data_IF_171150283132
#
_entry.id   IF_171150283132
#
_cell.length_a   1.000
_cell.length_b   1.000
_cell.length_c   1.000
_cell.angle_alpha   90.00
_cell.angle_beta   90.00
_cell.angle_gamma   90.00
#
_symmetry.space_group_name_H-M   'P 1'
#
loop_
_entity.id
_entity.type
_entity.pdbx_description
1 polymer ?
#
# COMPACT_ATOMS: atom_id res chain seq x y z
N UNK A 1 -8.37 -3.18 -1.30
CA UNK A 1 -7.33 -2.53 -0.64
C UNK A 1 -6.15 -2.14 -1.99
N UNK A 2 -5.58 -3.19 -2.07
CA UNK A 2 -4.15 -2.91 -2.76
C UNK A 2 -4.95 -2.85 -4.40
N UNK A 3 -5.66 -2.92 -4.86
CA UNK A 3 -6.49 -2.98 -6.13
C UNK A 3 -6.62 -1.67 -6.45
N UNK A 4 -7.29 -0.47 -5.32
CA UNK A 4 -8.15 0.45 -5.27
C UNK A 4 -7.03 1.63 -4.82
N UNK A 5 -5.83 0.80 -4.43
CA UNK A 5 -4.76 2.01 -3.31
C UNK A 5 -5.37 2.83 -2.76
N UNK A 6 -6.48 3.34 -1.95
CA UNK A 6 -6.95 3.69 -0.78
C UNK A 6 -8.27 3.44 -0.25
N UNK A 7 -8.62 4.43 1.11
CA UNK A 7 -9.16 3.63 1.76
C UNK A 7 -10.70 3.17 1.20
N UNK A 8 -11.61 2.21 2.02
CA UNK A 8 -12.44 1.77 1.30
C UNK A 8 -13.51 1.06 2.49
N UNK A 9 -14.98 1.66 2.54
CA UNK A 9 -15.81 0.99 2.89
C UNK A 9 -16.92 -0.60 2.11
N UNK A 10 -16.88 -1.58 3.11
CA UNK A 10 -17.77 -2.28 2.33
C UNK A 10 -18.96 -2.81 3.41
N UNK A 11 -20.44 -2.02 2.98
CA UNK A 11 -22.02 -2.30 3.93
C UNK A 11 -22.19 -3.26 2.91
N UNK A 12 -23.04 -3.59 4.19
CA UNK A 12 -24.73 -4.09 3.56
C UNK A 12 -25.70 -3.22 4.21
N UNK A 13 -26.91 -3.21 3.36
CA UNK A 13 -28.00 -2.63 4.70
C UNK A 13 -28.53 -3.66 4.98
N UNK A 14 -29.06 -3.09 6.50
CA UNK A 14 -29.43 -3.98 7.31
C UNK A 14 -30.58 -3.39 7.83
N UNK A 15 -32.07 -4.01 8.05
CA UNK A 15 -33.57 -3.44 8.69
C UNK A 15 -33.17 -4.13 9.82
N UNK A 16 -33.38 -2.88 10.78
CA UNK A 16 -33.84 -3.26 12.46
C UNK A 16 -35.18 -3.28 12.91
N UNK A 17 -36.25 -3.55 13.22
CA UNK A 17 -37.43 -3.48 13.98
C UNK A 17 -36.92 -3.14 15.67
N UNK A 18 -37.63 -2.19 15.67
CA UNK A 18 -37.75 -1.49 17.14
C UNK A 18 -38.49 -1.27 17.59
N UNK A 19 -38.95 -2.16 18.53
CA UNK A 19 -40.12 -1.74 19.81
C UNK A 19 -39.96 -0.10 20.40
N UNK A 20 -41.21 0.41 20.04
CA UNK A 20 -41.37 1.75 20.66
C UNK A 20 -42.56 1.56 21.74
N UNK A 21 -41.98 1.37 23.21
CA UNK A 21 -43.17 1.44 24.29
C UNK A 21 -43.48 3.18 24.80
N UNK A 22 -45.14 3.27 25.46
CA UNK A 22 -45.65 4.17 25.68
C UNK A 22 -44.90 4.07 27.53
N UNK A 23 -44.68 5.05 27.74
CA UNK A 23 -45.03 5.20 29.30
C UNK A 23 -44.99 4.62 30.44
N UNK A 24 -46.01 3.74 30.21
CA UNK A 24 -46.28 2.72 30.54
C UNK A 24 -45.69 1.65 30.32
N UNK A 25 -45.05 0.92 29.68
CA UNK A 25 -44.49 0.12 29.38
C UNK A 25 -45.56 -1.13 28.06
N UNK A 26 -45.87 -0.12 27.07
CA UNK A 26 -47.17 -1.00 26.64
C UNK A 26 -46.53 -0.92 25.52
N UNK A 27 -46.10 -1.20 24.22
CA UNK A 27 -46.29 -1.74 23.21
C UNK A 27 -46.94 -0.34 22.20
N UNK A 28 -46.17 0.56 21.54
CA UNK A 28 -46.89 1.62 21.14
C UNK A 28 -46.98 1.36 19.44
N UNK A 29 -45.75 1.11 19.04
CA UNK A 29 -45.57 0.37 17.95
C UNK A 29 -44.03 -0.18 17.32
N UNK A 30 -43.99 -0.45 15.94
CA UNK A 30 -42.81 -1.42 16.11
C UNK A 30 -42.36 -0.10 14.59
N UNK A 31 -40.84 0.43 14.83
CA UNK A 31 -40.38 1.19 13.62
C UNK A 31 -39.40 0.84 12.83
N UNK A 32 -39.12 0.30 11.41
CA UNK A 32 -38.40 -0.34 11.04
C UNK A 32 -37.14 0.75 10.83
N UNK A 33 -35.94 0.74 10.86
CA UNK A 33 -34.94 1.45 10.50
C UNK A 33 -34.15 1.11 10.14
N UNK A 34 -33.58 1.33 8.61
CA UNK A 34 -32.51 1.17 7.93
C UNK A 34 -30.96 1.51 8.87
N UNK A 35 -29.76 0.59 8.70
CA UNK A 35 -28.56 0.88 8.70
C UNK A 35 -27.71 0.53 7.70
N UNK A 36 -26.67 0.76 7.43
CA UNK A 36 -25.59 0.41 6.46
C UNK A 36 -24.24 -0.22 7.35
N UNK A 37 -24.33 -1.54 7.35
CA UNK A 37 -22.94 -2.14 8.32
C UNK A 37 -21.92 -2.35 7.51
N UNK A 38 -20.67 -2.87 8.06
CA UNK A 38 -19.64 -3.52 7.68
C UNK A 38 -18.31 -3.52 8.01
N UNK A 39 -17.28 -3.68 7.14
CA UNK A 39 -16.13 -3.11 7.48
C UNK A 39 -15.42 -2.13 6.52
N UNK A 40 -14.76 -1.36 7.57
CA UNK A 40 -13.67 -0.48 7.35
C UNK A 40 -12.15 -0.99 6.84
N UNK A 41 -11.60 -0.41 5.81
CA UNK A 41 -10.12 -0.25 5.79
C UNK A 41 -9.10 0.91 5.09
N UNK A 42 -8.45 1.44 6.05
CA UNK A 42 -7.53 2.19 5.48
C UNK A 42 -6.79 1.60 4.30
N UNK A 43 -5.75 3.01 4.12
CA UNK A 43 -4.75 2.41 3.13
C UNK A 43 -3.51 2.46 3.95
N UNK A 44 -2.65 2.32 4.37
CA UNK A 44 -1.57 2.46 4.89
C UNK A 44 -0.47 3.23 4.67
N UNK A 45 -0.33 3.28 3.15
CA UNK A 45 0.42 3.31 2.12
C UNK A 45 0.22 5.02 2.04
N UNK A 46 -1.06 5.60 2.38
CA UNK A 46 -1.31 7.15 2.05
C UNK A 46 -1.55 7.86 2.97
N UNK A 47 -1.03 9.33 2.93
CA UNK A 47 -0.99 10.13 4.05
C UNK A 47 -2.14 10.38 4.84
N UNK A 48 -3.44 9.80 4.51
CA UNK A 48 -4.32 9.70 5.72
C UNK A 48 -4.08 8.23 6.24
N UNK A 49 -3.76 8.43 7.53
CA UNK A 49 -2.92 7.30 8.55
C UNK A 49 -4.04 7.09 9.39
N UNK A 50 -5.21 7.94 9.85
CA UNK A 50 -6.61 6.97 10.47
C UNK A 50 -7.33 7.24 10.16
N UNK A 51 -7.88 6.65 9.39
CA UNK A 51 -9.39 5.90 8.79
C UNK A 51 -10.64 6.60 9.24
N UNK A 52 -10.40 5.22 10.47
CA UNK A 52 -11.09 5.86 11.92
C UNK A 52 -11.36 6.98 12.10
N UNK A 53 -10.53 7.91 12.55
CA UNK A 53 -10.88 9.11 13.06
C UNK A 53 -11.25 9.91 12.27
N UNK A 54 -11.02 10.45 10.96
CA UNK A 54 -11.48 10.51 9.37
C UNK A 54 -12.82 10.45 9.76
N UNK A 55 -13.67 9.26 9.45
CA UNK A 55 -14.87 8.86 9.87
C UNK A 55 -15.57 9.94 10.93
N UNK A 56 -15.00 9.34 12.19
CA UNK A 56 -15.69 9.85 13.41
C UNK A 56 -15.59 11.18 13.20
N UNK A 57 -14.71 12.49 12.78
CA UNK A 57 -14.88 13.82 12.71
C UNK A 57 -15.72 14.68 11.72
N UNK A 58 -16.28 13.57 11.04
CA UNK A 58 -17.49 13.85 10.22
C UNK A 58 -19.01 14.59 10.74
N UNK A 59 -19.63 15.75 10.08
CA UNK A 59 -20.74 15.86 10.75
C UNK A 59 -21.76 14.87 11.21
N UNK A 60 -21.79 14.51 9.99
CA UNK A 60 -22.82 13.04 9.76
C UNK A 60 -21.98 11.42 10.16
N UNK A 61 -21.23 11.82 11.16
CA UNK A 61 -20.41 10.97 11.63
C UNK A 61 -20.92 9.42 11.97
N UNK A 62 -20.90 8.17 11.56
CA UNK A 62 -21.09 7.06 11.88
C UNK A 62 -22.07 6.78 13.77
N UNK A 63 -22.44 5.93 13.63
CA UNK A 63 -22.84 5.49 14.65
C UNK A 63 -22.15 4.96 15.24
N UNK A 64 -21.23 3.81 14.80
CA UNK A 64 -20.66 3.54 15.96
C UNK A 64 -19.36 3.33 14.86
N UNK A 65 -17.73 3.10 15.04
CA UNK A 65 -16.60 2.48 14.50
C UNK A 65 -15.75 2.33 15.15
N UNK A 66 -15.44 0.47 15.73
CA UNK A 66 -15.30 0.05 16.55
C UNK A 66 -13.67 -0.63 15.32
N UNK A 67 -12.67 -0.28 16.66
CA UNK A 67 -11.09 -1.24 15.65
C UNK A 67 -9.96 -0.21 16.06
N UNK A 68 -9.16 -0.70 15.33
CA UNK A 68 -8.01 0.12 14.83
C UNK A 68 -8.42 1.33 14.06
N UNK A 69 -7.26 1.63 14.27
CA UNK A 69 -7.09 3.25 12.76
C UNK A 69 -7.73 2.62 11.47
N UNK A 70 -6.84 1.67 11.01
CA UNK A 70 -6.77 1.37 9.55
C UNK A 70 -7.68 -0.05 9.41
N UNK A 71 -8.33 -0.65 10.55
CA UNK A 71 -9.53 -1.93 10.40
C UNK A 71 -9.98 -2.09 11.11
N UNK A 72 -11.44 -1.63 11.22
CA UNK A 72 -12.62 -1.42 12.03
C UNK A 72 -13.90 -1.77 11.28
N UNK A 73 -14.51 -2.13 12.29
CA UNK A 73 -16.46 -2.28 11.97
C UNK A 73 -17.18 -0.57 11.85
N UNK A 74 -18.06 -0.57 11.08
CA UNK A 74 -18.60 0.37 10.61
C UNK A 74 -19.76 0.60 10.69
N UNK A 75 -20.91 1.90 10.95
CA UNK A 75 -22.19 1.14 10.96
C UNK A 75 -22.83 2.91 10.76
N UNK A 76 -23.51 2.91 10.06
CA UNK A 76 -24.25 4.32 9.73
C UNK A 76 -25.84 4.28 9.71
N UNK A 77 -26.57 5.09 9.66
CA UNK A 77 -27.90 5.37 9.08
C UNK A 77 -28.25 5.83 7.83
N UNK A 78 -29.19 5.22 7.38
CA UNK A 78 -29.60 5.50 5.92
C UNK A 78 -29.58 6.58 5.65
N UNK A 79 -30.29 7.48 6.46
CA UNK A 79 -30.58 9.00 6.18
C UNK A 79 -29.18 9.75 6.23
N UNK A 80 -28.50 9.55 6.91
CA UNK A 80 -27.10 9.65 7.26
C UNK A 80 -25.83 9.75 6.12
N UNK A 81 -26.71 8.59 5.60
CA UNK A 81 -25.07 8.26 4.75
C UNK A 81 -24.58 8.47 3.25
N UNK A 82 -25.93 9.59 2.35
CA UNK A 82 -25.81 10.09 1.70
C UNK A 82 -25.26 11.76 1.99
N UNK A 83 -25.26 12.30 2.74
CA UNK A 83 -24.93 13.18 3.97
C UNK A 83 -23.16 13.16 3.81
N UNK A 84 -22.67 12.03 4.80
CA UNK A 84 -21.25 11.45 5.04
C UNK A 84 -20.76 11.20 4.00
N UNK A 85 -21.20 10.41 2.87
CA UNK A 85 -20.62 10.63 1.28
C UNK A 85 -19.76 11.53 1.17
N UNK A 86 -21.13 12.82 0.97
CA UNK A 86 -20.35 14.37 0.00
C UNK A 86 -19.88 14.72 1.06
N UNK A 87 -19.77 14.43 2.39
CA UNK A 87 -18.66 15.20 3.16
C UNK A 87 -17.90 14.54 3.31
N UNK A 88 -17.29 13.45 3.23
CA UNK A 88 -16.13 12.58 2.36
C UNK A 88 -15.08 13.30 0.74
N UNK A 89 -16.68 13.18 0.37
CA UNK A 89 -15.98 13.78 -1.20
C UNK A 89 -15.45 15.09 -0.92
N UNK A 90 -16.04 16.00 -0.27
CA UNK A 90 -15.55 17.39 0.12
C UNK A 90 -14.18 17.17 0.53
N UNK A 91 -13.97 16.72 1.40
CA UNK A 91 -12.60 16.80 2.35
C UNK A 91 -11.24 15.65 1.37
N UNK A 92 -11.68 15.11 1.08
CA UNK A 92 -10.96 14.17 0.55
C UNK A 92 -10.84 15.01 -1.49
N UNK A 93 -11.40 15.43 -1.84
CA UNK A 93 -11.38 15.85 -3.20
C UNK A 93 -9.78 16.24 -3.39
N UNK A 94 -9.14 17.56 -3.04
CA UNK A 94 -7.82 17.55 -3.03
C UNK A 94 -6.74 16.88 -2.46
N UNK A 95 -7.51 15.63 -1.87
CA UNK A 95 -6.33 14.59 -0.89
C UNK A 95 -5.92 13.44 -2.31
N UNK A 96 -4.64 13.47 -2.72
CA UNK A 96 -3.55 12.72 -3.32
C UNK A 96 -3.23 11.20 -2.49
N UNK A 97 -4.08 10.09 -2.92
CA UNK A 97 -3.94 8.90 -2.45
C UNK A 97 -1.94 8.28 -2.84
N UNK A 98 -1.29 9.13 -2.51
CA UNK A 98 0.13 8.75 -3.88
C UNK A 98 0.51 7.71 -2.48
N UNK A 99 1.16 6.57 -2.84
CA UNK A 99 0.95 5.69 -1.93
C UNK A 99 2.88 6.78 -1.27
N UNK A 100 2.56 6.77 0.22
CA UNK A 100 4.19 7.32 0.81
C UNK A 100 4.61 6.10 2.21
N UNK A 101 5.92 6.36 1.62
CA UNK A 101 7.00 5.52 2.18
C UNK A 101 7.97 6.18 3.26
N UNK A 102 7.50 5.14 4.32
CA UNK A 102 8.85 6.08 5.81
C UNK A 102 9.51 5.16 5.19
N UNK A 103 11.32 5.45 5.07
CA UNK A 103 12.09 4.34 5.10
C UNK A 103 13.45 4.95 6.01
N UNK A 104 14.05 3.86 6.38
CA UNK A 104 15.03 3.99 7.44
C UNK A 104 16.85 4.32 7.16
N UNK A 105 16.67 4.02 6.04
CA UNK A 105 17.84 4.27 4.93
C UNK A 105 17.76 4.69 3.76
N UNK A 106 18.92 5.52 3.02
CA UNK A 106 18.74 6.02 1.86
C UNK A 106 19.91 5.36 1.17
N UNK A 107 20.16 5.01 0.26
CA UNK A 107 20.75 4.34 -0.48
C UNK A 107 21.03 5.05 -1.77
N UNK A 108 22.38 5.33 -2.70
CA UNK A 108 22.52 5.85 -3.79
C UNK A 108 23.22 4.42 -4.68
N UNK A 109 22.81 4.30 -5.50
CA UNK A 109 23.27 2.70 -6.67
C UNK A 109 24.16 3.04 -7.75
N UNK A 110 24.92 4.15 -7.36
CA UNK A 110 25.96 4.55 -8.20
C UNK A 110 26.99 3.93 -6.82
N UNK A 111 27.07 4.08 -5.98
CA UNK A 111 28.43 3.77 -5.04
C UNK A 111 27.95 2.92 -3.16
N UNK A 112 26.83 2.56 -3.18
CA UNK A 112 26.55 1.81 -1.84
C UNK A 112 27.29 0.35 -2.10
N UNK A 113 27.35 0.06 -0.79
CA UNK A 113 28.12 -1.21 -0.37
C UNK A 113 27.04 -2.52 -0.72
N UNK A 114 26.89 -3.29 -1.36
CA UNK A 114 26.24 -4.38 -0.80
C UNK A 114 26.59 -5.29 0.63
N UNK A 115 27.44 -5.13 1.01
CA UNK A 115 27.67 -5.10 2.19
C UNK A 115 26.26 -4.67 3.29
N UNK A 116 26.30 -4.11 3.28
CA UNK A 116 25.24 -3.01 4.10
C UNK A 116 23.57 -3.56 3.79
N UNK A 117 23.43 -4.20 2.88
CA UNK A 117 22.10 -4.55 2.45
C UNK A 117 22.20 -5.75 3.25
N UNK A 118 23.08 -6.88 2.76
CA UNK A 118 23.68 -7.33 4.14
C UNK A 118 23.43 -7.77 5.22
N UNK A 119 24.23 -6.94 5.56
CA UNK A 119 24.04 -6.84 7.00
C UNK A 119 23.15 -6.34 7.73
N UNK A 120 21.70 -5.65 7.05
CA UNK A 120 20.31 -5.47 7.15
C UNK A 120 19.71 -6.54 7.29
N UNK A 121 20.15 -7.25 6.21
CA UNK A 121 18.95 -8.44 6.10
C UNK A 121 19.20 -9.22 7.01
N UNK A 122 20.41 -10.17 7.61
CA UNK A 122 20.86 -10.36 8.56
C UNK A 122 20.28 -10.61 9.68
N UNK A 123 20.17 -9.03 9.91
CA UNK A 123 18.92 -8.25 11.33
C UNK A 123 17.18 -8.97 10.96
N UNK A 124 16.92 -9.91 10.25
CA UNK A 124 15.58 -10.65 9.82
C UNK A 124 15.17 -11.39 11.21
N UNK A 125 15.60 -11.77 12.18
CA UNK A 125 15.44 -12.36 13.05
C UNK A 125 14.97 -11.73 14.48
N UNK A 126 15.20 -10.54 14.38
CA UNK A 126 14.94 -9.18 14.88
C UNK A 126 13.27 -8.54 14.74
N UNK A 127 13.11 -8.48 13.34
CA UNK A 127 11.85 -8.28 12.73
C UNK A 127 10.40 -8.99 13.31
N UNK A 128 9.98 -8.35 13.56
CA UNK A 128 8.19 -9.20 14.43
C UNK A 128 7.34 -7.93 15.38
N UNK A 129 6.62 -8.24 15.97
CA UNK A 129 5.87 -7.36 17.04
C UNK A 129 6.40 -6.38 17.37
N UNK A 130 6.69 -4.98 17.09
CA UNK A 130 7.12 -4.06 17.66
C UNK A 130 8.24 -3.48 17.29
N UNK A 131 9.08 -4.36 16.40
CA UNK A 131 10.15 -3.93 15.35
C UNK A 131 9.99 -4.06 13.74
N UNK A 132 9.54 -3.45 13.25
CA UNK A 132 9.08 -3.22 11.90
C UNK A 132 10.53 -3.59 11.17
N UNK A 133 10.27 -4.28 10.03
CA UNK A 133 11.20 -4.46 9.40
C UNK A 133 11.60 -3.44 7.95
N UNK A 134 13.00 -2.77 8.27
CA UNK A 134 13.18 -1.31 7.93
C UNK A 134 13.24 -1.56 6.54
N UNK A 135 12.21 -0.21 5.74
CA UNK A 135 12.15 0.26 4.49
C UNK A 135 13.67 0.74 4.17
N UNK A 136 14.31 0.82 2.54
CA UNK A 136 14.95 1.23 2.11
C UNK A 136 14.74 1.78 0.89
N UNK A 137 15.44 3.35 0.53
CA UNK A 137 14.92 3.70 -0.86
C UNK A 137 16.39 3.42 -1.28
N UNK A 138 16.64 2.91 -2.57
CA UNK A 138 17.68 3.14 -3.39
C UNK A 138 17.69 4.11 -4.92
N UNK A 139 18.23 5.21 -4.72
CA UNK A 139 18.31 6.11 -5.73
C UNK A 139 19.18 5.75 -6.84
N UNK A 140 18.76 6.66 -7.77
CA UNK A 140 19.47 6.69 -9.33
C UNK A 140 19.58 5.06 -9.73
N UNK A 141 19.24 4.17 -9.56
CA UNK A 141 19.03 2.79 -10.47
C UNK A 141 18.72 2.75 -12.29
N UNK A 142 19.54 2.69 -12.97
CA UNK A 142 20.18 2.97 -13.70
C UNK A 142 19.21 1.65 -14.70
N UNK A 143 18.50 1.36 -15.61
CA UNK A 143 17.83 0.20 -15.75
C UNK A 143 18.05 0.27 -17.56
N UNK A 144 18.38 -0.41 -18.14
CA UNK A 144 18.41 -0.84 -19.57
C UNK A 144 17.97 -2.34 -20.16
N UNK A 145 17.90 -2.27 -21.16
CA UNK A 145 17.64 -3.69 -21.70
C UNK A 145 18.67 -4.77 -21.74
N UNK A 146 20.33 -4.31 -21.38
CA UNK A 146 21.17 -4.55 -20.63
C UNK A 146 21.16 -5.70 -19.25
N UNK A 147 20.45 -4.64 -18.58
CA UNK A 147 20.46 -5.37 -16.90
C UNK A 147 18.52 -5.78 -16.38
N UNK A 148 17.71 -5.98 -17.11
CA UNK A 148 16.63 -5.98 -16.59
C UNK A 148 16.28 -7.38 -17.67
N UNK A 149 15.63 -8.20 -16.94
CA UNK A 149 15.16 -9.34 -16.84
C UNK A 149 13.45 -9.83 -16.29
N UNK A 150 12.72 -10.14 -17.14
CA UNK A 150 11.48 -10.84 -16.72
C UNK A 150 11.53 -12.50 -16.36
N UNK A 151 11.22 -12.63 -15.87
CA UNK A 151 11.30 -14.08 -15.08
C UNK A 151 9.68 -14.62 -14.93
N UNK A 152 9.99 -16.14 -15.59
CA UNK A 152 8.64 -16.49 -15.12
C UNK A 152 7.06 -16.19 -15.79
N UNK A 153 7.41 -15.74 -17.08
CA UNK A 153 6.45 -14.34 -17.32
C UNK A 153 4.84 -14.98 -17.35
N UNK A 154 4.55 -16.18 -17.31
CA UNK A 154 3.34 -17.04 -17.61
C UNK A 154 2.85 -17.84 -16.27
N UNK A 155 3.55 -17.48 -15.35
CA UNK A 155 3.30 -17.66 -14.06
C UNK A 155 3.00 -16.64 -12.69
N UNK A 156 4.49 -16.63 -12.35
CA UNK A 156 4.52 -15.60 -11.41
C UNK A 156 5.74 -14.80 -12.13
N UNK A 157 5.58 -13.56 -13.18
CA UNK A 157 5.80 -12.45 -13.60
C UNK A 157 6.98 -12.23 -12.73
N UNK A 158 8.04 -11.82 -12.38
CA UNK A 158 9.28 -11.20 -11.86
C UNK A 158 9.76 -10.52 -12.33
N UNK A 159 10.21 -9.28 -12.14
CA UNK A 159 11.30 -8.49 -12.49
C UNK A 159 11.90 -8.88 -11.49
N UNK A 160 13.42 -8.64 -12.79
CA UNK A 160 15.24 -8.54 -11.94
C UNK A 160 15.54 -7.63 -12.84
N UNK A 161 16.47 -7.10 -11.75
CA UNK A 161 17.27 -5.60 -12.16
C UNK A 161 18.66 -5.78 -11.78
N UNK A 162 19.82 -6.08 -12.62
CA UNK A 162 21.10 -6.44 -12.09
C UNK A 162 21.99 -5.39 -12.04
N UNK A 163 22.41 -5.14 -10.67
CA UNK A 163 23.29 -3.92 -10.55
C UNK A 163 24.86 -4.09 -10.74
N UNK A 164 25.70 -3.50 -11.32
CA UNK A 164 27.42 -3.42 -11.28
C UNK A 164 27.40 -3.97 -10.14
N UNK A 165 27.67 -3.85 -9.08
CA UNK A 165 28.32 -4.15 -7.78
C UNK A 165 27.55 -5.37 -7.80
N UNK A 166 26.98 -6.35 -8.35
CA UNK A 166 26.27 -7.95 -7.82
C UNK A 166 25.04 -7.73 -7.53
N UNK A 167 24.10 -6.31 -7.14
CA UNK A 167 23.73 -6.73 -6.06
C UNK A 167 22.01 -7.09 -7.18
N UNK A 168 20.89 -7.54 -6.51
CA UNK A 168 19.95 -7.91 -7.50
C UNK A 168 18.77 -7.36 -6.84
N UNK A 169 17.88 -6.21 -7.93
CA UNK A 169 16.34 -5.88 -7.31
C UNK A 169 15.27 -7.23 -7.99
N UNK A 170 14.44 -7.19 -7.23
CA UNK A 170 13.78 -8.06 -7.51
C UNK A 170 12.44 -7.23 -7.17
N UNK A 171 10.79 -7.55 -8.00
CA UNK A 171 9.64 -7.34 -8.36
C UNK A 171 8.79 -8.48 -7.97
N UNK A 172 7.84 -9.23 -7.11
CA UNK A 172 7.02 -9.74 -7.76
C UNK A 172 5.70 -9.37 -8.47
N UNK A 173 5.35 -10.11 -9.04
CA UNK A 173 3.90 -9.90 -9.79
C UNK A 173 4.03 -8.66 -10.73
N UNK A 174 4.92 -8.57 -11.66
CA UNK A 174 5.70 -7.49 -12.32
C UNK A 174 4.95 -7.52 -14.04
N UNK A 175 3.92 -7.22 -14.00
CA UNK A 175 2.96 -7.56 -15.29
C UNK A 175 4.20 -7.02 -16.45
N UNK A 176 3.59 -8.14 -17.73
CA UNK A 176 4.69 -7.75 -18.95
C UNK A 176 4.60 -6.21 -19.39
N UNK A 177 3.69 -5.62 -19.39
CA UNK A 177 2.90 -4.53 -20.14
C UNK A 177 3.95 -3.28 -19.15
N UNK A 178 4.26 -3.83 -17.86
CA UNK A 178 5.16 -2.75 -17.23
C UNK A 178 6.45 -3.32 -17.88
N UNK A 179 7.09 -4.30 -17.47
CA UNK A 179 8.18 -4.85 -18.21
C UNK A 179 8.31 -4.26 -19.58
N UNK A 180 7.51 -3.66 -20.37
CA UNK A 180 7.56 -2.75 -21.93
C UNK A 180 7.80 -1.70 -21.51
N UNK A 181 7.45 -1.34 -20.78
CA UNK A 181 8.20 0.21 -20.68
C UNK A 181 8.84 0.52 -19.58
N UNK A 182 9.40 -0.22 -19.48
CA UNK A 182 11.16 -0.21 -18.38
C UNK A 182 11.97 -1.43 -19.93
N UNK A 183 11.67 -1.88 -20.34
CA UNK A 183 12.33 -2.22 -21.51
C UNK A 183 12.67 -1.25 -22.82
N UNK A 184 13.45 -0.13 -22.73
CA UNK A 184 13.87 0.95 -23.35
C UNK A 184 14.70 0.39 -24.12
N UNK A 185 15.24 1.26 -25.62
CA UNK A 185 16.93 1.38 -25.78
C UNK A 185 17.63 2.22 -25.10
N UNK A 186 16.99 3.20 -24.56
CA UNK A 186 18.03 3.93 -24.00
C UNK A 186 18.12 3.55 -22.03
N UNK A 187 18.32 4.11 -21.32
CA UNK A 187 18.34 3.79 -19.52
C UNK A 187 17.10 4.76 -19.54
N UNK A 188 16.80 3.79 -18.11
CA UNK A 188 16.12 5.04 -17.34
C UNK A 188 16.41 5.34 -15.54
N UNK A 189 16.51 6.24 -15.40
CA UNK A 189 17.08 6.07 -13.77
C UNK A 189 15.44 6.12 -12.89
N UNK A 190 15.64 4.92 -12.02
CA UNK A 190 14.85 4.68 -10.83
C UNK A 190 14.73 5.28 -9.43
N UNK A 191 13.69 5.35 -8.38
CA UNK A 191 14.34 5.61 -7.24
C UNK A 191 13.53 4.32 -6.93
N UNK A 192 13.86 3.69 -6.22
CA UNK A 192 13.12 2.18 -5.42
C UNK A 192 12.85 2.52 -3.99
N UNK A 193 12.17 1.93 -3.87
CA UNK A 193 11.78 1.51 -2.05
C UNK A 193 11.73 -0.08 -2.28
N UNK A 194 12.11 -0.75 -1.07
CA UNK A 194 12.21 -1.84 -0.69
C UNK A 194 12.42 -2.25 0.53
N UNK A 195 12.97 -3.67 0.38
CA UNK A 195 13.51 -4.23 1.56
C UNK A 195 14.91 -5.45 1.41
N UNK A 196 15.88 -5.41 2.55
CA UNK A 196 17.26 -5.62 2.38
C UNK A 196 16.74 -7.39 2.08
N UNK A 197 17.21 -8.33 1.22
CA UNK A 197 17.21 -10.20 1.37
C UNK A 197 19.03 -10.34 0.72
N UNK A 198 19.34 -11.36 1.56
CA UNK A 198 20.16 -12.28 1.29
C UNK A 198 19.37 -13.33 0.01
N UNK A 199 20.04 -13.22 -0.65
CA UNK A 199 20.01 -14.37 -1.79
C UNK A 199 21.55 -15.45 -2.25
N UNK A 200 21.39 -16.45 -1.26
CA UNK A 200 22.14 -17.98 -1.34
C UNK A 200 21.70 -18.63 -1.95
N UNK A 201 22.91 -18.54 -2.80
CA UNK A 201 22.58 -19.60 -3.89
C UNK A 201 23.82 -20.51 -4.70
N UNK A 202 24.49 -21.93 -4.02
CA UNK A 202 25.25 -22.44 -5.18
C UNK A 202 26.66 -22.20 -4.12
N UNK A 203 26.39 -21.76 -2.44
CA UNK A 203 27.57 -21.38 -1.75
C UNK A 203 28.26 -20.00 -2.42
N UNK A 204 27.27 -19.02 -3.05
CA UNK A 204 27.42 -17.74 -3.11
C UNK A 204 26.17 -17.01 -2.03
N UNK A 205 26.89 -16.01 -1.62
CA UNK A 205 25.92 -14.99 -0.50
C UNK A 205 26.07 -13.71 -1.85
N UNK A 206 24.83 -13.04 -2.09
CA UNK A 206 24.70 -11.78 -3.07
C UNK A 206 23.57 -11.03 -2.36
N UNK A 207 23.58 -9.34 -2.19
CA UNK A 207 22.99 -8.44 -1.86
C UNK A 207 21.37 -9.10 -3.17
N UNK A 208 20.36 -9.04 -2.27
CA UNK A 208 19.26 -8.48 -3.23
C UNK A 208 17.95 -8.03 -2.27
N UNK A 209 17.64 -7.13 -3.14
CA UNK A 209 16.43 -5.80 -2.62
C UNK A 209 14.86 -6.46 -3.43
N UNK A 210 14.22 -6.82 -2.72
CA UNK A 210 12.60 -6.99 -2.60
C UNK A 210 12.14 -5.55 -2.52
N UNK A 211 11.65 -5.20 -4.28
CA UNK A 211 11.11 -4.16 -4.45
C UNK A 211 9.78 -3.72 -4.32
N UNK A 212 9.65 -2.94 -3.27
CA UNK A 212 7.85 -3.08 -2.91
C UNK A 212 7.22 -2.05 -3.98
N UNK A 213 8.34 -0.92 -4.15
CA UNK A 213 7.90 0.42 -5.11
C UNK A 213 8.80 1.01 -6.22
N UNK A 214 8.51 1.72 -6.89
CA UNK A 214 9.76 2.22 -7.66
C UNK A 214 9.12 4.14 -8.55
N UNK A 215 9.54 4.49 -8.49
CA UNK A 215 9.20 5.67 -9.61
C UNK A 215 10.37 5.70 -10.70
N UNK A 216 10.00 6.56 -12.17
CA UNK A 216 10.67 6.89 -12.90
C UNK A 216 11.19 8.17 -12.90
N UNK A 217 12.42 8.53 -12.15
CA UNK A 217 12.52 9.82 -12.25
C UNK A 217 13.37 10.77 -13.64
N UNK A 218 13.94 10.16 -14.45
CA UNK A 218 14.23 10.36 -15.43
C UNK A 218 14.43 9.14 -16.56
N UNK A 219 14.53 9.93 -17.85
CA UNK A 219 14.32 8.35 -18.87
C UNK A 219 15.66 9.69 -19.88
N UNK A 220 16.63 8.83 -20.42
CA UNK A 220 17.55 9.11 -21.66
C UNK A 220 17.27 8.34 -22.69
N UNK A 221 16.90 8.64 -23.69
CA UNK A 221 16.78 8.11 -25.01
C UNK A 221 18.07 8.23 -25.95
N UNK A 222 18.79 7.32 -26.58
CA UNK A 222 19.83 7.79 -27.49
C UNK A 222 18.83 7.69 -29.08
N UNK A 223 19.21 8.69 -29.54
CA UNK A 223 18.61 9.15 -30.91
C UNK A 223 19.77 8.98 -31.50
N UNK A 224 19.88 7.87 -32.64
CA UNK A 224 20.88 7.31 -33.83
C UNK A 224 20.01 7.92 -35.30
#
# INVERSE_FOLDING_TARGET
MAEYQRPVLLLNEIEYEMEVFDTFGKLETVLTRKTWEGSARGYDKSALTDFRKFCLDRQWSPWYAEGHANAFGFGIFDDALPMFIQECDNELKDFEFTPCYSVDFIFNADNFNPKDIIEIADLKSLWGQGIEEPYIALTNVRVSKGNIQLMSPDKNPTLKISLPNGTSLIKFKFSKKEYERLNTEGYLLLDVVGRCEINAWGGKVNAQIIMEDYDVVDTVQYYF
#
